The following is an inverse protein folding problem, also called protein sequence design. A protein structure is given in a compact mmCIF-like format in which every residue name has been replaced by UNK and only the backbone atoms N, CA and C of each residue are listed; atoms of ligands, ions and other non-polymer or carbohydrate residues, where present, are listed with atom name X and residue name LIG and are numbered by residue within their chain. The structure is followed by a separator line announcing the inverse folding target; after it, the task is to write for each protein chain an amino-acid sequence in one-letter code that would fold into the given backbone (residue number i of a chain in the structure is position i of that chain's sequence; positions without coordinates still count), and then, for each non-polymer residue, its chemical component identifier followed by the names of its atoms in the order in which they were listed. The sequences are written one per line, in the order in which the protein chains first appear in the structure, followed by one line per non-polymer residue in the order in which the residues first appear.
data_IF_728038931950
#
_entry.id   IF_728038931950
#
_cell.length_a   1.000
_cell.length_b   1.000
_cell.length_c   1.000
_cell.angle_alpha   90.00
_cell.angle_beta   90.00
_cell.angle_gamma   90.00
#
_symmetry.space_group_name_H-M   'P 1'
#
loop_
_entity.id
_entity.type
_entity.pdbx_description
1 polymer ?
#
# COMPACT_ATOMS: atom_id res chain seq x y z
N UNK A 1 11.70 0.91 8.09
CA UNK A 1 11.95 0.40 9.30
C UNK A 1 13.13 -1.06 9.19
N UNK A 2 13.82 -1.72 9.72
CA UNK A 2 14.41 -2.65 10.16
C UNK A 2 13.76 -3.82 9.69
N UNK A 3 14.31 -4.46 8.06
CA UNK A 3 13.72 -5.60 7.39
C UNK A 3 12.97 -5.17 6.68
N UNK A 4 12.36 -4.31 6.55
CA UNK A 4 11.98 -3.64 5.11
C UNK A 4 12.77 -3.73 3.41
N UNK A 5 11.90 -4.11 2.41
CA UNK A 5 12.25 -4.43 1.40
C UNK A 5 11.95 -3.14 0.20
N UNK A 6 11.96 -3.39 -0.81
CA UNK A 6 11.77 -2.96 -1.77
C UNK A 6 12.01 -1.06 -2.20
N UNK A 7 12.28 -0.36 -1.09
CA UNK A 7 12.76 1.13 -0.97
C UNK A 7 13.16 1.70 -2.51
N UNK A 8 13.88 1.14 -3.08
CA UNK A 8 14.75 1.22 -4.49
C UNK A 8 13.43 1.40 -5.48
N UNK A 9 12.90 0.03 -5.59
CA UNK A 9 11.83 0.09 -7.00
C UNK A 9 10.74 1.33 -6.23
N UNK A 10 10.39 1.26 -5.22
CA UNK A 10 9.60 1.90 -4.69
C UNK A 10 10.02 3.46 -4.88
N UNK A 11 11.04 4.10 -4.71
CA UNK A 11 12.26 5.54 -4.62
C UNK A 11 11.94 5.42 -6.26
N UNK A 12 12.37 5.05 -6.91
CA UNK A 12 12.29 4.64 -8.65
C UNK A 12 11.15 4.84 -9.06
N UNK A 13 10.02 4.65 -8.78
CA UNK A 13 8.50 4.38 -9.17
C UNK A 13 8.11 6.22 -9.00
N UNK A 14 8.46 6.86 -7.73
CA UNK A 14 8.03 7.88 -7.73
C UNK A 14 9.03 8.94 -8.14
N UNK A 15 9.89 8.44 -8.24
CA UNK A 15 10.97 9.73 -9.12
C UNK A 15 10.42 10.05 -10.57
N UNK A 16 10.15 8.60 -10.98
CA UNK A 16 9.58 8.57 -12.88
C UNK A 16 8.55 9.34 -12.73
N UNK A 17 7.42 9.54 -11.49
CA UNK A 17 6.19 10.30 -11.68
C UNK A 17 6.64 12.03 -11.38
N UNK A 18 8.24 12.67 -10.94
CA UNK A 18 8.83 13.09 -10.94
C UNK A 18 8.26 14.01 -9.23
N UNK A 19 8.45 12.80 -8.13
CA UNK A 19 8.84 13.39 -6.94
C UNK A 19 9.91 13.73 -6.06
N UNK A 20 10.54 14.21 -6.10
CA UNK A 20 11.28 14.73 -5.10
C UNK A 20 11.13 13.56 -3.98
N UNK A 21 12.64 12.38 -3.63
CA UNK A 21 12.18 11.03 -3.20
C UNK A 21 13.55 11.61 -1.64
N UNK A 22 12.47 11.36 -0.52
CA UNK A 22 13.29 11.16 0.63
C UNK A 22 13.47 9.93 1.33
N UNK A 23 14.62 9.32 1.75
CA UNK A 23 14.72 8.19 2.64
C UNK A 23 14.38 8.60 3.72
N UNK A 24 13.54 8.25 5.12
CA UNK A 24 13.23 8.38 6.29
C UNK A 24 13.06 6.86 7.31
N UNK A 25 14.16 6.51 7.78
CA UNK A 25 14.24 5.15 9.08
C UNK A 25 13.33 6.12 9.94
N UNK A 26 12.67 4.61 10.89
CA UNK A 26 12.09 5.04 12.27
C UNK A 26 13.08 5.39 13.14
N UNK A 27 14.69 5.20 12.58
CA UNK A 27 15.41 5.90 13.69
C UNK A 27 15.66 7.34 13.85
N UNK A 28 14.93 8.25 12.56
CA UNK A 28 15.24 9.42 12.38
C UNK A 28 13.43 10.08 12.92
N UNK A 29 12.54 9.72 12.77
CA UNK A 29 11.16 9.71 13.45
C UNK A 29 11.29 9.61 15.35
N UNK A 30 12.30 8.64 15.40
CA UNK A 30 12.27 8.26 17.02
C UNK A 30 13.33 9.54 17.73
N UNK A 31 14.00 9.64 16.91
CA UNK A 31 15.16 10.30 17.51
C UNK A 31 14.28 12.30 16.88
N UNK A 32 13.48 12.14 16.71
CA UNK A 32 13.30 14.04 16.07
C UNK A 32 13.91 14.21 15.25
N UNK A 33 15.29 13.86 14.47
CA UNK A 33 15.75 14.36 13.45
C UNK A 33 14.62 14.66 11.89
N UNK A 34 13.67 13.73 11.98
CA UNK A 34 12.25 14.24 11.03
C UNK A 34 11.28 14.27 11.65
N UNK A 35 10.38 15.11 11.14
CA UNK A 35 8.70 15.45 11.56
C UNK A 35 7.89 15.14 10.27
N UNK A 36 8.27 15.20 9.27
CA UNK A 36 7.71 15.17 8.10
C UNK A 36 6.60 16.11 8.05
N UNK A 37 6.92 17.38 8.25
CA UNK A 37 6.38 18.63 7.70
C UNK A 37 6.47 19.12 6.62
N UNK A 38 7.76 18.68 6.33
CA UNK A 38 7.70 18.84 4.39
C UNK A 38 7.24 17.91 3.64
N UNK A 39 6.90 17.15 4.15
CA UNK A 39 6.52 15.35 3.17
C UNK A 39 4.79 15.69 2.80
N UNK A 40 4.98 15.64 1.63
CA UNK A 40 3.42 15.74 1.05
C UNK A 40 3.03 13.69 0.84
N UNK A 41 3.78 13.18 0.67
CA UNK A 41 3.72 11.67 0.52
C UNK A 41 4.60 10.80 1.34
N UNK A 42 3.85 9.91 1.99
CA UNK A 42 4.27 8.88 2.53
C UNK A 42 4.27 7.41 1.85
N UNK A 43 5.45 6.48 1.98
CA UNK A 43 5.18 5.17 1.24
C UNK A 43 5.69 4.23 2.33
N UNK A 44 5.05 3.57 2.96
CA UNK A 44 5.96 2.07 3.90
C UNK A 44 5.70 1.54 2.99
N UNK A 45 7.36 1.24 2.75
CA UNK A 45 7.56 -0.11 1.95
C UNK A 45 6.88 -1.50 2.58
N UNK A 46 7.26 -2.40 1.48
CA UNK A 46 6.73 -3.85 1.82
C UNK A 46 8.31 -4.71 2.50
N UNK A 47 8.57 -5.61 3.10
CA UNK A 47 9.40 -6.44 4.04
C UNK A 47 8.63 -7.17 4.69
N UNK A 48 9.68 -7.54 5.92
CA UNK A 48 9.71 -8.13 7.11
C UNK A 48 9.74 -7.18 8.29
N UNK A 49 9.29 -6.14 8.12
CA UNK A 49 10.08 -5.31 9.24
C UNK A 49 10.07 -5.88 10.59
N UNK A 50 11.11 -5.58 11.73
CA UNK A 50 11.41 -6.30 12.83
C UNK A 50 11.64 -8.07 12.29
N UNK A 51 12.04 -8.56 11.51
CA UNK A 51 11.44 -9.78 11.04
C UNK A 51 10.34 -10.60 11.76
N UNK A 52 9.85 -9.98 11.34
CA UNK A 52 7.67 -10.28 11.82
C UNK A 52 7.68 -11.14 13.45
N UNK A 53 8.60 -10.67 14.13
CA UNK A 53 8.42 -11.55 15.41
C UNK A 53 7.52 -11.29 16.60
N UNK A 54 6.59 -10.27 16.58
CA UNK A 54 5.46 -9.94 16.80
C UNK A 54 4.50 -10.63 16.50
N UNK A 55 4.22 -10.68 14.80
CA UNK A 55 3.45 -10.58 13.89
C UNK A 55 3.60 -9.72 12.81
N UNK A 56 3.53 -9.49 11.38
CA UNK A 56 3.64 -8.67 10.54
C UNK A 56 3.56 -7.34 10.79
N UNK A 57 4.12 -6.46 10.97
CA UNK A 57 4.13 -4.79 11.07
C UNK A 57 3.78 -4.78 12.63
N UNK A 58 3.66 -5.48 13.56
CA UNK A 58 3.47 -5.12 15.07
C UNK A 58 4.57 -4.27 15.72
N UNK A 59 6.09 -4.60 15.78
CA UNK A 59 7.12 -4.48 15.88
C UNK A 59 7.25 -2.89 15.56
N UNK A 60 6.73 -2.61 14.28
CA UNK A 60 6.79 -1.39 13.65
C UNK A 60 6.34 -0.28 13.90
N UNK A 61 4.64 -1.03 14.12
CA UNK A 61 3.27 -0.03 14.71
C UNK A 61 4.06 -0.08 16.07
N UNK A 62 3.91 -0.38 16.93
CA UNK A 62 4.88 -0.42 18.22
C UNK A 62 6.04 0.69 17.95
N UNK A 63 6.74 1.15 17.21
CA UNK A 63 7.74 1.99 17.47
C UNK A 63 6.91 3.33 17.01
N UNK A 64 6.16 3.04 16.13
CA UNK A 64 5.07 4.62 16.55
C UNK A 64 4.09 4.93 17.83
N UNK A 65 3.63 3.92 17.89
CA UNK A 65 2.81 4.42 19.35
C UNK A 65 3.05 4.63 20.67
N UNK A 66 4.42 4.12 20.97
CA UNK A 66 5.45 3.91 21.86
C UNK A 66 6.13 5.04 22.11
N UNK A 67 6.41 5.58 21.03
CA UNK A 67 7.92 6.57 20.86
C UNK A 67 6.76 8.12 20.87
N UNK A 68 6.93 8.79 21.84
CA UNK A 68 6.27 10.66 21.72
C UNK A 68 6.52 10.97 20.45
N UNK A 69 7.99 10.86 19.95
CA UNK A 69 8.25 11.85 18.79
C UNK A 69 7.67 11.36 17.60
N UNK A 70 7.60 10.31 17.50
CA UNK A 70 7.47 9.17 16.28
C UNK A 70 6.03 9.45 15.91
N UNK A 71 4.90 9.28 17.43
CA UNK A 71 3.73 9.38 17.20
C UNK A 71 2.91 10.42 17.00
N UNK A 72 3.98 11.57 17.21
CA UNK A 72 3.36 13.22 16.95
C UNK A 72 3.83 13.34 15.83
N UNK A 73 4.94 13.06 15.09
CA UNK A 73 5.18 13.42 13.52
C UNK A 73 4.08 12.56 12.81
N UNK A 74 3.57 11.32 12.94
CA UNK A 74 2.53 10.60 12.26
C UNK A 74 1.39 11.43 12.54
N UNK A 75 0.77 11.69 13.90
CA UNK A 75 -0.51 12.33 13.95
C UNK A 75 -0.67 13.50 13.43
N UNK A 76 0.44 14.74 13.28
CA UNK A 76 0.37 15.95 12.90
C UNK A 76 0.10 15.55 11.11
N UNK A 77 0.87 14.88 10.43
CA UNK A 77 0.72 14.14 9.19
C UNK A 77 -0.42 13.68 8.72
N UNK A 78 -1.12 12.93 9.31
CA UNK A 78 -2.42 12.33 8.96
C UNK A 78 -3.72 13.70 9.72
N UNK A 79 -3.32 14.50 10.28
CA UNK A 79 -4.46 16.06 10.01
C UNK A 79 -4.40 16.81 9.14
N UNK A 80 -3.22 16.24 8.09
CA UNK A 80 -3.07 17.89 7.16
C UNK A 80 -4.18 17.04 6.14
N UNK A 81 -4.40 18.42 5.26
CA UNK A 81 -5.58 17.76 4.12
C UNK A 81 -4.55 17.89 2.65
N UNK A 82 -3.49 18.24 2.77
CA UNK A 82 -2.35 18.18 1.44
C UNK A 82 -1.51 17.04 1.64
N UNK A 83 -1.93 15.76 2.20
CA UNK A 83 -1.16 14.55 2.15
C UNK A 83 -1.61 13.13 1.73
N UNK A 84 -0.56 12.47 0.85
CA UNK A 84 -0.92 11.31 0.48
C UNK A 84 -0.10 10.32 1.44
N UNK A 85 -0.82 8.83 1.37
CA UNK A 85 0.05 7.65 2.28
C UNK A 85 0.03 6.22 0.94
N UNK A 86 0.63 5.85 0.89
CA UNK A 86 0.75 4.82 0.10
C UNK A 86 1.25 3.09 1.44
N UNK A 87 0.80 1.95 1.61
CA UNK A 87 1.50 0.80 2.11
C UNK A 87 1.35 0.12 1.28
N UNK A 88 2.47 -0.97 1.23
CA UNK A 88 2.56 -1.78 0.24
C UNK A 88 2.94 -2.75 1.09
N UNK A 89 2.26 -4.16 0.88
CA UNK A 89 2.55 -5.50 1.54
C UNK A 89 2.89 -5.21 3.73
N UNK A 90 3.85 -4.90 3.62
CA UNK A 90 4.47 -5.01 5.46
C UNK A 90 4.27 -3.61 5.41
N UNK A 91 4.17 -2.45 4.97
CA UNK A 91 3.31 -1.26 5.01
C UNK A 91 1.96 -1.01 4.78
N UNK A 92 1.06 -2.18 4.03
CA UNK A 92 -0.12 -1.97 4.28
C UNK A 92 -0.44 -2.88 5.59
N UNK A 93 -0.06 -3.76 6.18
CA UNK A 93 -0.01 -4.24 7.63
C UNK A 93 0.11 -3.21 8.54
N UNK A 94 0.87 -2.53 8.80
CA UNK A 94 1.32 -1.32 8.92
C UNK A 94 0.20 -0.43 9.43
N UNK A 95 -0.51 0.33 8.05
CA UNK A 95 -1.22 0.67 8.04
C UNK A 95 -2.66 0.21 8.37
N UNK A 96 -2.56 -0.72 8.83
CA UNK A 96 -3.99 -1.19 9.03
C UNK A 96 -3.64 -1.93 10.80
N UNK A 97 -2.33 -1.68 11.14
CA UNK A 97 -2.54 -2.05 12.97
C UNK A 97 -2.56 -0.75 13.40
N UNK A 98 -2.23 0.55 12.70
CA UNK A 98 -2.32 2.03 12.85
C UNK A 98 -3.28 2.48 12.97
N UNK A 99 -4.31 1.64 12.25
CA UNK A 99 -5.95 2.21 11.78
C UNK A 99 -5.90 3.22 11.00
N UNK A 100 -4.77 3.71 10.15
CA UNK A 100 -5.36 4.68 9.57
C UNK A 100 -6.08 4.57 7.92
N UNK A 101 -6.50 3.59 7.97
CA UNK A 101 -7.45 3.45 6.42
C UNK A 101 -9.17 3.94 6.85
N UNK A 102 -9.70 3.16 7.95
CA UNK A 102 -10.95 3.77 8.73
C UNK A 102 -10.90 4.19 9.94
N UNK A 103 -10.41 5.12 10.11
CA UNK A 103 -10.10 5.74 11.31
C UNK A 103 -11.69 6.00 12.80
N UNK A 104 -12.34 6.19 11.22
CA UNK A 104 -13.90 6.42 12.38
C UNK A 104 -14.44 5.24 12.25
N UNK A 105 -14.15 4.09 12.17
CA UNK A 105 -14.68 2.64 12.39
C UNK A 105 -14.47 2.61 13.76
N UNK A 106 -15.96 1.68 14.77
CA UNK A 106 -15.70 1.52 15.96
C UNK A 106 -15.42 0.33 16.00
N UNK A 107 -14.71 -0.67 14.95
CA UNK A 107 -14.21 -1.50 15.25
C UNK A 107 -12.91 -2.14 14.01
N UNK A 108 -11.45 -2.09 14.33
CA UNK A 108 -10.58 -2.09 13.25
C UNK A 108 -10.73 -3.39 12.01
N UNK A 109 -10.40 -3.47 11.45
CA UNK A 109 -10.03 -4.49 10.21
C UNK A 109 -8.41 -5.01 10.76
N UNK A 110 -8.35 -6.38 10.92
CA UNK A 110 -7.12 -6.71 10.47
C UNK A 110 -6.75 -7.34 9.85
N UNK A 111 -5.05 -7.43 9.96
CA UNK A 111 -4.69 -8.91 8.79
C UNK A 111 -4.01 -9.61 9.63
N UNK A 112 -4.12 -10.70 8.37
CA UNK A 112 -4.22 -12.34 9.52
C UNK A 112 -3.14 -13.26 8.60
N UNK A 113 -2.67 -14.21 9.16
CA UNK A 113 -2.30 -15.64 7.97
C UNK A 113 -2.98 -15.09 7.01
N UNK A 114 -2.17 -16.10 6.28
CA UNK A 114 -2.74 -16.44 5.13
C UNK A 114 -3.94 -18.17 4.97
N UNK A 115 -4.84 -18.21 4.62
CA UNK A 115 -5.54 -19.28 5.30
C UNK A 115 -4.84 -20.77 4.20
N UNK A 116 -4.01 -20.63 3.42
CA UNK A 116 -2.94 -21.44 2.88
C UNK A 116 -2.02 -21.97 3.80
N UNK A 117 -1.63 -21.15 4.95
CA UNK A 117 -0.85 -20.71 6.01
C UNK A 117 0.60 -21.35 5.26
N UNK A 118 0.82 -20.40 4.63
CA UNK A 118 2.11 -20.60 3.51
C UNK A 118 2.59 -19.23 2.73
N UNK A 119 3.65 -18.93 2.69
CA UNK A 119 4.27 -17.48 2.36
C UNK A 119 3.44 -18.00 0.62
N UNK A 120 2.72 -17.07 0.18
CA UNK A 120 2.32 -16.91 -1.12
C UNK A 120 3.45 -15.79 -2.22
N UNK A 121 3.70 -16.66 -2.94
CA UNK A 121 4.49 -15.75 -3.96
C UNK A 121 4.17 -16.11 -5.03
N UNK A 122 3.16 -15.19 -5.61
CA UNK A 122 3.26 -15.73 -7.31
C UNK A 122 2.65 -13.95 -8.20
N UNK A 123 2.25 -14.20 -9.36
CA UNK A 123 2.13 -13.01 -10.18
C UNK A 123 0.35 -13.33 -10.46
N UNK A 124 -0.22 -12.48 -10.27
CA UNK A 124 -1.71 -12.59 -10.01
C UNK A 124 -2.90 -11.71 -11.22
N UNK A 125 -4.05 -12.17 -11.23
CA UNK A 125 -5.01 -11.01 -11.69
C UNK A 125 -5.59 -10.31 -10.93
N UNK A 126 -5.86 -9.01 -10.96
CA UNK A 126 -6.73 -8.08 -9.83
C UNK A 126 -7.60 -7.28 -10.88
N UNK A 127 -8.46 -6.97 -10.26
CA UNK A 127 -9.56 -5.87 -10.59
C UNK A 127 -9.51 -4.78 -9.73
N UNK A 128 -9.70 -3.36 -10.60
CA UNK A 128 -10.19 -2.01 -10.10
C UNK A 128 -11.14 -1.72 -10.05
N UNK A 129 -12.09 -1.87 -9.17
CA UNK A 129 -13.39 -1.45 -8.96
C UNK A 129 -13.71 0.24 -9.44
N UNK A 130 -15.14 0.20 -9.23
CA UNK A 130 -15.05 1.76 -9.14
C UNK A 130 -14.98 2.26 -7.47
N UNK A 131 -14.04 3.35 -7.52
CA UNK A 131 -13.27 3.83 -6.39
C UNK A 131 -13.09 5.17 -6.16
N UNK A 132 -12.63 5.91 -4.73
CA UNK A 132 -12.49 7.52 -5.22
C UNK A 132 -11.39 7.41 -4.82
N UNK A 133 -9.94 6.90 -4.41
CA UNK A 133 -8.41 6.89 -4.83
C UNK A 133 -8.22 8.08 -5.69
N UNK A 134 -7.45 8.62 -4.82
CA UNK A 134 -6.46 9.71 -5.11
C UNK A 134 -5.48 8.79 -7.05
N UNK A 135 -5.03 7.26 -6.06
CA UNK A 135 -3.98 6.80 -6.77
C UNK A 135 -4.78 5.90 -8.05
N UNK A 136 -5.59 5.10 -7.63
CA UNK A 136 -6.48 3.63 -8.32
C UNK A 136 -7.41 4.47 -9.21
N UNK A 137 -8.49 5.70 -8.94
CA UNK A 137 -9.36 6.21 -9.25
C UNK A 137 -9.69 5.51 -10.93
N UNK A 138 -8.60 6.90 -11.33
CA UNK A 138 -8.63 6.63 -13.22
C UNK A 138 -8.39 5.20 -13.72
N UNK A 139 -8.19 4.12 -12.64
CA UNK A 139 -7.44 2.99 -13.23
C UNK A 139 -9.17 1.62 -13.18
N UNK A 140 -10.41 2.77 -12.53
CA UNK A 140 -11.76 1.73 -12.38
C UNK A 140 -11.45 1.14 -13.68
N UNK A 141 -12.31 -0.10 -13.40
CA UNK A 141 -12.55 -0.89 -14.62
C UNK A 141 -11.48 -1.83 -14.71
N UNK A 142 -10.09 -1.36 -14.92
CA UNK A 142 -9.01 -2.29 -15.43
C UNK A 142 -9.14 -3.63 -14.42
N UNK A 143 -8.79 -4.43 -15.48
CA UNK A 143 -8.10 -5.94 -15.31
C UNK A 143 -6.29 -5.59 -15.65
N UNK A 144 -5.49 -5.95 -14.24
CA UNK A 144 -4.18 -6.05 -14.40
C UNK A 144 -3.43 -7.21 -13.95
N UNK A 145 -2.32 -7.86 -14.06
CA UNK A 145 -1.55 -8.34 -13.48
C UNK A 145 -0.70 -7.88 -12.37
N UNK A 146 -0.10 -8.22 -11.42
CA UNK A 146 0.50 -7.71 -10.10
C UNK A 146 0.92 -8.92 -9.09
N UNK A 147 1.91 -8.63 -8.55
CA UNK A 147 3.11 -9.51 -8.01
C UNK A 147 2.35 -9.40 -6.29
N UNK A 148 1.94 -10.80 -5.94
CA UNK A 148 2.42 -10.69 -4.01
C UNK A 148 2.61 -11.24 -3.67
N UNK A 149 3.97 -11.44 -2.63
CA UNK A 149 5.09 -11.70 -1.71
C UNK A 149 4.51 -11.87 -0.28
N UNK A 150 3.48 -12.56 0.28
CA UNK A 150 2.92 -12.08 2.09
C UNK A 150 2.59 -13.94 2.50
N UNK A 151 2.90 -14.07 3.70
CA UNK A 151 2.46 -14.74 4.47
C UNK A 151 1.27 -15.19 5.68
N UNK A 152 0.83 -13.09 5.79
CA UNK A 152 -0.01 -12.56 6.66
C UNK A 152 -0.73 -11.64 5.59
N UNK A 153 -0.99 -11.54 4.48
CA UNK A 153 -2.36 -11.14 3.38
C UNK A 153 -3.29 -10.92 3.79
N UNK A 154 -3.76 -11.61 4.60
CA UNK A 154 -5.48 -11.96 5.04
C UNK A 154 -6.17 -10.66 5.15
N UNK A 155 -6.78 -9.47 5.17
CA UNK A 155 -7.66 -8.60 5.25
C UNK A 155 -8.92 -9.28 6.06
N UNK A 156 -9.05 -9.68 7.17
CA UNK A 156 -10.02 -9.76 8.11
C UNK A 156 -10.84 -8.15 8.17
N UNK A 157 -12.26 -8.39 8.10
CA UNK A 157 -12.98 -7.38 8.79
C UNK A 157 -14.29 -6.91 8.46
N UNK A 158 -14.45 -6.33 10.01
CA UNK A 158 -15.70 -6.80 11.06
C UNK A 158 -17.00 -6.11 10.21
N UNK A 159 -17.16 -5.07 8.68
CA UNK A 159 -18.43 -4.73 8.47
C UNK A 159 -18.25 -5.55 6.97
N UNK A 160 -19.80 -5.25 6.28
CA UNK A 160 -20.07 -4.99 5.11
C UNK A 160 -18.86 -5.15 4.38
N UNK A 161 -18.54 -5.73 2.98
CA UNK A 161 -18.20 -4.55 2.06
C UNK A 161 -18.39 -3.24 1.67
N UNK A 162 -19.53 -2.24 1.83
CA UNK A 162 -20.05 -1.38 1.13
C UNK A 162 -19.70 -0.50 2.62
N UNK A 163 -19.24 -0.65 3.41
CA UNK A 163 -18.84 -0.09 4.43
C UNK A 163 -17.10 0.94 4.11
N UNK A 164 -16.21 0.18 3.21
CA UNK A 164 -15.24 0.30 2.96
C UNK A 164 -14.94 1.25 1.22
N UNK A 165 -13.87 2.01 1.19
CA UNK A 165 -13.57 2.16 -0.15
C UNK A 165 -12.71 0.78 -0.50
N UNK A 166 -13.19 0.07 -1.42
CA UNK A 166 -12.24 -1.52 -1.93
C UNK A 166 -12.00 -0.62 -3.38
N UNK A 167 -10.76 -0.45 -3.31
CA UNK A 167 -10.10 -0.40 -4.45
C UNK A 167 -8.87 -1.35 -5.43
N UNK A 168 -9.13 -2.23 -4.58
CA UNK A 168 -8.23 -3.19 -5.63
C UNK A 168 -9.17 -4.54 -4.84
N UNK A 169 -9.33 -5.25 -5.75
CA UNK A 169 -9.99 -7.18 -5.49
C UNK A 169 -8.85 -8.30 -6.21
N UNK A 170 -8.80 -9.61 -5.58
CA UNK A 170 -8.52 -10.52 -6.77
C UNK A 170 -9.61 -10.66 -7.58
N UNK A 171 -8.78 -10.84 -8.31
CA UNK A 171 -10.21 -11.42 -9.72
C UNK A 171 -11.21 -12.56 -10.10
N UNK A 172 -10.77 -13.32 -8.76
CA UNK A 172 -11.41 -14.44 -8.65
C UNK A 172 -11.10 -14.75 -7.26
N UNK A 173 -12.62 -15.00 -6.50
CA UNK A 173 -12.71 -15.39 -4.73
C UNK A 173 -11.70 -16.69 -4.00
N UNK A 174 -11.43 -17.75 -5.29
CA UNK A 174 -11.29 -19.30 -4.86
C UNK A 174 -9.69 -18.97 -5.17
N UNK A 175 -9.13 -19.47 -3.87
CA UNK A 175 -7.50 -20.06 -4.25
C UNK A 175 -7.37 -20.76 -5.43
N UNK A 176 -6.22 -20.89 -6.29
CA UNK A 176 -4.77 -19.59 -5.88
C UNK A 176 -5.77 -18.40 -5.87
N UNK A 177 -6.58 -17.82 -6.93
CA UNK A 177 -6.22 -16.10 -7.37
C UNK A 177 -6.50 -15.42 -5.96
N UNK A 178 -7.81 -15.87 -5.21
CA UNK A 178 -7.51 -14.94 -3.85
C UNK A 178 -6.23 -16.14 -2.83
N UNK A 179 -5.08 -15.49 -2.69
CA UNK A 179 -4.10 -16.40 -2.64
C UNK A 179 -3.95 -16.03 -0.84
N UNK A 180 -4.78 -15.35 -0.09
CA UNK A 180 -4.29 -15.33 1.25
C UNK A 180 -5.98 -15.49 1.88
N UNK A 181 -6.76 -15.68 0.86
CA UNK A 181 -8.63 -15.73 1.60
C UNK A 181 -9.21 -14.68 2.29
N UNK A 182 -8.86 -12.81 1.54
CA UNK A 182 -8.86 -11.92 1.94
C UNK A 182 -10.85 -11.56 2.30
N UNK A 183 -11.49 -11.51 2.87
CA UNK A 183 -12.18 -11.04 2.84
C UNK A 183 -13.37 -10.03 1.58
N UNK A 184 -14.21 -10.44 1.31
CA UNK A 184 -14.76 -10.41 -0.66
C UNK A 184 -13.63 -10.25 -1.71
N UNK A 185 -12.25 -11.11 -1.35
CA UNK A 185 -11.11 -11.10 -2.48
C UNK A 185 -10.86 -9.79 -2.04
N UNK A 186 -10.49 -8.53 -1.05
CA UNK A 186 -9.92 -7.11 -1.27
C UNK A 186 -8.16 -7.69 -1.48
N UNK A 187 -7.71 -6.88 -1.94
CA UNK A 187 -6.33 -6.70 -1.88
C UNK A 187 -5.88 -5.46 -1.55
N UNK A 188 -6.80 -4.70 -1.70
CA UNK A 188 -6.10 -2.69 -1.25
C UNK A 188 -7.67 -2.41 -1.04
N UNK A 189 -7.39 -1.10 0.35
CA UNK A 189 -8.27 -0.12 0.59
C UNK A 189 -7.50 0.94 0.49
N UNK A 190 -9.32 2.25 0.72
CA UNK A 190 -8.59 3.26 0.67
C UNK A 190 -9.14 3.97 1.95
N UNK A 191 -8.62 5.00 2.21
CA UNK A 191 -9.69 5.64 3.38
C UNK A 191 -11.18 6.32 2.57
N UNK A 192 -11.68 6.90 3.10
CA UNK A 192 -13.23 7.21 2.74
C UNK A 192 -12.86 8.57 1.81
N UNK A 193 -11.82 9.49 1.85
CA UNK A 193 -11.51 10.36 1.58
C UNK A 193 -10.74 10.71 0.08
N UNK A 194 -10.07 9.02 0.04
CA UNK A 194 -9.51 8.35 -1.08
C UNK A 194 -8.11 8.80 -0.90
N UNK A 195 -7.47 9.52 -0.10
CA UNK A 195 -5.81 10.32 0.41
C UNK A 195 -5.06 8.85 0.37
N UNK A 196 -5.50 7.73 1.19
CA UNK A 196 -4.39 6.92 2.01
C UNK A 196 -4.81 5.87 1.35
N UNK A 197 -3.57 5.10 0.85
CA UNK A 197 -3.74 3.71 0.25
C UNK A 197 -3.04 2.56 0.69
N UNK A 198 -3.83 1.59 1.05
CA UNK A 198 -2.92 0.48 1.71
C UNK A 198 -3.43 -0.51 0.62
N UNK A 199 -2.58 -1.54 0.34
CA UNK A 199 -2.48 -2.90 -1.00
C UNK A 199 -1.52 -3.81 -0.73
N UNK A 200 -1.92 -4.95 -0.47
CA UNK A 200 -0.84 -5.87 -0.22
C UNK A 200 -0.33 -6.14 -1.85
N UNK A 201 -0.63 -6.63 -2.44
CA UNK A 201 0.05 -6.76 -4.29
C UNK A 201 1.50 -5.35 -3.95
N UNK A 202 2.20 -5.53 -5.12
CA UNK A 202 3.38 -5.23 -5.10
C UNK A 202 3.05 -3.99 -6.68
N UNK A 203 2.72 -2.93 -6.43
CA UNK A 203 2.75 -2.25 -7.59
C UNK A 203 4.09 -1.91 -8.67
N UNK A 204 4.76 -1.65 -7.36
CA UNK A 204 6.25 -0.72 -7.69
C UNK A 204 7.24 -2.05 -8.22
N UNK A 205 6.75 -3.04 -8.41
CA UNK A 205 7.44 -4.44 -9.11
C UNK A 205 6.54 -4.91 -10.20
N UNK A 206 5.91 -4.00 -10.73
CA UNK A 206 4.42 -4.40 -12.03
C UNK A 206 4.80 -3.14 -13.11
N UNK A 207 5.98 -1.74 -13.00
CA UNK A 207 6.30 -1.16 -13.40
C UNK A 207 6.23 -0.76 -15.08
N UNK A 208 6.98 -2.29 -15.19
CA UNK A 208 7.95 -2.04 -16.61
C UNK A 208 7.09 -3.64 -17.37
N UNK A 209 6.96 -3.89 -18.43
CA UNK A 209 6.30 -5.01 -18.99
C UNK A 209 6.96 -6.01 -18.73
N UNK A 210 8.46 -5.98 -18.50
CA UNK A 210 9.25 -6.95 -18.19
C UNK A 210 9.42 -7.85 -17.27
N UNK A 211 8.73 -6.69 -16.11
CA UNK A 211 8.98 -6.91 -14.80
C UNK A 211 7.39 -7.99 -14.35
N UNK A 212 6.48 -8.10 -15.35
CA UNK A 212 5.00 -8.71 -15.22
C UNK A 212 5.39 -10.24 -16.03
N UNK A 213 4.96 -10.98 -15.28
CA UNK A 213 4.43 -12.79 -14.93
C UNK A 213 3.93 -12.89 -16.37
N UNK A 214 2.81 -12.33 -16.50
CA UNK A 214 2.43 -12.32 -18.03
C UNK A 214 2.26 -11.07 -18.99
N UNK A 215 2.29 -10.58 -19.77
CA UNK A 215 2.36 -9.32 -20.48
C UNK A 215 1.72 -9.59 -21.71
N UNK A 216 0.63 -8.33 -22.22
CA UNK A 216 0.15 -9.01 -23.97
C UNK A 216 1.23 -9.07 -24.57
N UNK A 217 1.06 -9.76 -25.42
CA UNK A 217 2.40 -10.12 -26.62
C UNK A 217 2.36 -9.43 -27.39
N UNK A 218 1.40 -8.60 -27.89
CA UNK A 218 0.87 -6.78 -29.06
C UNK A 218 1.70 -6.41 -28.45
N UNK A 219 1.77 -5.75 -27.18
CA UNK A 219 2.01 -4.37 -26.46
C UNK A 219 3.32 -5.14 -25.71
N UNK A 220 4.38 -5.92 -25.24
CA UNK A 220 4.89 -5.94 -24.65
C UNK A 220 6.93 -5.59 -25.35
N UNK A 221 6.66 -5.60 -26.36
CA UNK A 221 7.97 -4.51 -26.99
C UNK A 221 7.85 -3.35 -27.86
N UNK A 222 6.67 -2.51 -27.15
CA UNK A 222 5.95 -1.24 -27.85
C UNK A 222 5.58 -0.67 -26.14
N UNK A 223 5.06 -1.19 -25.45
CA UNK A 223 4.79 -0.33 -23.89
C UNK A 223 6.63 0.00 -23.37
N UNK A 224 6.42 0.80 -22.56
CA UNK A 224 7.71 1.05 -22.22
C UNK A 224 7.77 0.80 -20.35
N UNK A 225 6.08 1.38 -20.19
CA UNK A 225 5.74 1.19 -18.54
C UNK A 225 4.18 0.86 -18.80
N UNK A 226 4.05 -0.10 -17.60
CA UNK A 226 2.60 -0.83 -17.71
C UNK A 226 1.64 0.73 -17.07
N UNK A 227 -0.10 0.19 -17.04
CA UNK A 227 -0.76 1.18 -15.94
C UNK A 227 -0.51 1.34 -14.88
N UNK A 228 0.41 0.67 -13.97
CA UNK A 228 0.84 0.62 -12.46
C UNK A 228 1.27 1.94 -12.60
N UNK A 229 2.28 2.50 -13.03
CA UNK A 229 2.80 3.98 -13.64
C UNK A 229 1.82 5.05 -13.32
N UNK A 230 0.62 5.27 -13.73
CA UNK A 230 -0.56 5.85 -13.12
C UNK A 230 -0.67 6.13 -11.68
N UNK A 231 -0.57 5.26 -11.03
CA UNK A 231 -0.81 5.47 -9.75
C UNK A 231 0.03 6.62 -9.24
N UNK A 232 1.02 6.51 -9.40
CA UNK A 232 2.18 7.19 -9.05
C UNK A 232 2.19 8.42 -9.46
N UNK A 233 1.71 9.00 -10.76
CA UNK A 233 1.29 9.92 -11.63
C UNK A 233 -0.02 10.58 -11.15
N UNK A 234 -0.84 10.03 -10.56
CA UNK A 234 -1.83 10.48 -9.65
C UNK A 234 -1.30 10.89 -8.74
N UNK A 235 -0.62 10.78 -8.12
CA UNK A 235 -0.49 10.72 -6.87
C UNK A 235 0.01 12.08 -6.74
N UNK A 236 1.23 12.55 -7.57
CA UNK A 236 2.09 13.24 -7.83
C UNK A 236 0.86 14.74 -8.91
N UNK A 237 0.37 14.22 -9.36
CA UNK A 237 -1.02 15.67 -9.92
C UNK A 237 -1.98 15.69 -8.75
N UNK A 238 -2.09 15.10 -7.76
CA UNK A 238 -2.76 15.64 -6.68
C UNK A 238 -2.16 16.47 -5.70
N UNK A 239 -0.72 16.42 -5.45
CA UNK A 239 0.29 16.71 -4.99
C UNK A 239 0.01 18.19 -5.32
N UNK A 240 0.52 18.00 -6.35
CA UNK A 240 1.14 19.63 -7.48
C UNK A 240 -0.36 20.35 -6.87
N UNK A 241 -2.00 20.15 -7.20
CA UNK A 241 -2.69 20.80 -7.30
C UNK A 241 -3.52 20.68 -5.28
N UNK A 242 -2.88 20.16 -4.61
CA UNK A 242 -3.52 20.65 -2.97
C UNK A 242 -2.39 21.03 -2.17
N UNK A 243 -0.77 20.36 -2.41
CA UNK A 243 0.11 21.29 -1.54
C UNK A 243 -0.06 23.24 -0.98
N UNK A 244 -0.04 23.44 0.24
CA UNK A 244 -0.08 24.27 0.71
C UNK A 244 1.49 24.83 1.13
#
# INVERSE_FOLDING_TARGET
EKGTNGEREMAYSLYLAGFDVKDVTMTDLISGRETLEDVNMIVYCGGFSNSDVLGSAKGWAGAFLFNPKAKEALDKYYAREDTLSLGVCNGCQLMMELNLINPEHKKNGKMLHNDSHKFESRFLGVTVPTNRSVMLGSLSGSKLGIWVAHGEGKFSLPYDEDKYNVVLKYSYDEYPSNPNGSDYSIAGLASADGRHLAMMPHLERAIFPWQNGCYPADRVNSDQITPWVEAFVNARKWVEANKK
#
